data_IF_341491855150
#
_entry.id   IF_341491855150
#
_cell.length_a   1.000
_cell.length_b   1.000
_cell.length_c   1.000
_cell.angle_alpha   90.00
_cell.angle_beta   90.00
_cell.angle_gamma   90.00
#
_symmetry.space_group_name_H-M   'P 1'
#
loop_
_entity.id
_entity.type
_entity.pdbx_description
1 polymer ?
#
# COMPACT_ATOMS: atom_id res chain seq x y z
N UNK A 1 -26.83 10.07 11.59
CA UNK A 1 -25.89 9.06 11.28
C UNK A 1 -24.82 9.94 12.40
N UNK A 2 -24.01 9.38 13.25
CA UNK A 2 -22.91 9.35 14.48
C UNK A 2 -21.87 10.30 13.56
N UNK A 3 -20.82 11.10 13.97
CA UNK A 3 -19.50 10.86 13.77
C UNK A 3 -18.59 9.86 13.74
N UNK A 4 -18.86 9.08 15.18
CA UNK A 4 -18.17 8.15 15.23
C UNK A 4 -17.99 6.84 14.43
N UNK A 5 -19.10 6.52 13.74
CA UNK A 5 -19.43 6.09 12.65
C UNK A 5 -18.74 6.08 11.06
N UNK A 6 -18.37 7.64 11.20
CA UNK A 6 -17.71 8.16 9.56
C UNK A 6 -16.57 7.60 9.92
N UNK A 7 -16.00 7.99 11.23
CA UNK A 7 -14.03 8.03 11.60
C UNK A 7 -14.27 6.49 11.59
N UNK A 8 -14.81 5.16 12.15
CA UNK A 8 -14.68 3.81 11.80
C UNK A 8 -14.63 3.17 10.48
N UNK A 9 -15.66 3.50 9.76
CA UNK A 9 -15.91 3.65 8.64
C UNK A 9 -14.81 4.33 7.55
N UNK A 10 -14.31 4.68 7.48
CA UNK A 10 -13.16 5.50 7.29
C UNK A 10 -12.05 4.90 7.58
N UNK A 11 -11.57 4.40 8.90
CA UNK A 11 -10.52 3.65 9.03
C UNK A 11 -10.71 2.08 8.53
N UNK A 12 -12.27 1.52 8.41
CA UNK A 12 -12.10 0.23 7.59
C UNK A 12 -11.84 0.28 6.57
N UNK A 13 -12.34 1.38 6.04
CA UNK A 13 -12.02 1.12 4.70
C UNK A 13 -10.60 1.73 3.84
N UNK A 14 -10.10 2.83 4.56
CA UNK A 14 -8.78 2.79 4.62
C UNK A 14 -7.93 1.24 4.27
N UNK A 15 -7.74 0.76 5.81
CA UNK A 15 -6.81 -0.51 5.78
C UNK A 15 -7.30 -1.53 5.25
N UNK A 16 -8.42 -2.01 4.86
CA UNK A 16 -8.55 -3.62 4.55
C UNK A 16 -9.27 -3.10 3.17
N UNK A 17 -10.35 -2.52 2.70
CA UNK A 17 -10.48 -2.55 1.55
C UNK A 17 -9.59 -2.10 0.12
N UNK A 18 -8.89 -1.18 0.37
CA UNK A 18 -7.23 -0.47 0.19
C UNK A 18 -6.65 -2.40 -0.14
N UNK A 19 -5.93 -2.48 0.83
CA UNK A 19 -5.68 -3.83 0.84
C UNK A 19 -6.09 -5.08 -0.60
N UNK A 20 -7.53 -5.35 -0.04
CA UNK A 20 -7.98 -6.22 -1.21
C UNK A 20 -8.01 -5.28 -2.64
N UNK A 21 -7.76 -4.06 -2.68
CA UNK A 21 -7.85 -3.60 -4.46
C UNK A 21 -6.81 -3.54 -4.99
N UNK A 22 -5.47 -3.55 -3.77
CA UNK A 22 -3.73 -3.80 -4.23
C UNK A 22 -4.10 -5.31 -4.63
N UNK A 23 -4.53 -5.96 -3.61
CA UNK A 23 -4.19 -7.36 -4.38
C UNK A 23 -4.88 -7.96 -5.53
N UNK A 24 -5.98 -7.61 -6.03
CA UNK A 24 -6.62 -7.27 -7.41
C UNK A 24 -5.76 -6.93 -8.20
N UNK A 25 -5.50 -5.88 -8.07
CA UNK A 25 -4.16 -5.03 -9.07
C UNK A 25 -3.06 -5.54 -9.58
N UNK A 26 -2.22 -5.99 -8.63
CA UNK A 26 -1.03 -7.18 -8.50
C UNK A 26 -1.33 -8.77 -9.16
N UNK A 27 -2.50 -9.28 -9.10
CA UNK A 27 -2.65 -10.04 -9.43
C UNK A 27 -3.09 -10.22 -10.93
N UNK A 28 -3.91 -8.76 -11.11
CA UNK A 28 -4.36 -8.98 -12.65
C UNK A 28 -3.01 -8.11 -13.57
N UNK A 29 -2.40 -7.52 -13.26
CA UNK A 29 -1.69 -6.73 -13.89
C UNK A 29 0.09 -6.73 -13.73
N UNK A 30 0.42 -7.19 -12.58
CA UNK A 30 1.74 -7.05 -12.13
C UNK A 30 2.09 -8.78 -11.80
N UNK A 31 1.44 -9.75 -12.03
CA UNK A 31 1.81 -11.81 -11.59
C UNK A 31 3.00 -11.72 -12.11
N UNK A 32 3.27 -11.54 -13.64
CA UNK A 32 4.39 -12.11 -14.16
C UNK A 32 5.85 -11.01 -13.76
N UNK A 33 5.22 -10.30 -12.84
CA UNK A 33 6.68 -9.09 -12.64
C UNK A 33 7.47 -9.27 -11.34
N UNK A 34 8.81 -9.89 -11.51
CA UNK A 34 9.42 -10.35 -10.59
C UNK A 34 10.00 -8.63 -9.52
N UNK A 35 10.32 -7.71 -9.97
CA UNK A 35 10.52 -6.39 -9.43
C UNK A 35 9.31 -5.33 -10.05
N UNK A 36 9.06 -4.37 -9.21
CA UNK A 36 8.06 -3.60 -9.31
C UNK A 36 8.83 -1.88 -8.33
N UNK A 37 8.66 -1.06 -9.17
CA UNK A 37 9.10 0.50 -8.69
C UNK A 37 7.94 1.03 -8.66
N UNK A 38 7.53 1.87 -7.78
CA UNK A 38 6.16 2.75 -7.16
C UNK A 38 6.69 4.02 -6.90
N UNK A 39 6.38 4.68 -8.01
CA UNK A 39 6.51 6.39 -8.15
C UNK A 39 5.28 6.70 -7.64
N UNK A 40 5.49 7.87 -6.49
CA UNK A 40 4.40 8.09 -5.92
C UNK A 40 3.56 7.52 -4.66
N UNK A 41 4.33 6.42 -4.25
CA UNK A 41 4.22 5.56 -3.70
C UNK A 41 3.23 6.06 -2.09
N UNK A 42 3.26 7.35 -1.63
CA UNK A 42 3.01 7.69 -0.27
C UNK A 42 3.21 6.74 1.21
N UNK A 43 2.30 6.67 1.72
CA UNK A 43 2.46 5.58 2.71
C UNK A 43 2.86 4.28 2.29
N UNK A 44 3.10 3.56 0.99
CA UNK A 44 3.76 2.55 0.92
C UNK A 44 2.40 1.23 0.79
N UNK A 45 1.13 1.71 1.07
CA UNK A 45 -0.14 0.40 1.18
C UNK A 45 0.74 -0.43 -0.07
N UNK A 46 0.15 -0.22 -1.31
CA UNK A 46 1.17 -0.80 -2.30
C UNK A 46 2.23 -2.07 -2.04
N UNK A 47 3.14 -1.21 -1.88
CA UNK A 47 4.39 -1.71 -1.50
C UNK A 47 4.16 -3.26 -0.76
N UNK A 48 3.67 -2.69 0.35
CA UNK A 48 3.57 -3.75 1.45
C UNK A 48 2.41 -5.29 0.66
N UNK A 49 1.75 -5.02 -0.37
CA UNK A 49 0.78 -5.84 -0.83
C UNK A 49 1.86 -6.35 -1.87
N UNK A 50 2.75 -5.74 -2.53
CA UNK A 50 3.87 -6.19 -3.39
C UNK A 50 4.84 -7.01 -2.81
N UNK A 51 5.49 -6.25 -1.59
CA UNK A 51 6.25 -7.44 -0.69
C UNK A 51 5.70 -8.96 -0.31
N UNK A 52 3.82 -8.84 0.11
CA UNK A 52 3.41 -10.02 0.36
C UNK A 52 2.89 -10.85 -0.69
N UNK A 53 3.42 -10.63 -1.93
CA UNK A 53 3.30 -11.50 -2.75
C UNK A 53 4.88 -11.74 -3.63
N UNK A 54 5.95 -11.73 -2.62
CA UNK A 54 6.83 -11.67 -3.26
C UNK A 54 7.46 -11.10 -4.38
N UNK A 55 7.25 -9.83 -4.32
CA UNK A 55 7.91 -9.01 -5.42
C UNK A 55 8.85 -8.21 -4.82
N UNK A 56 9.95 -7.74 -5.37
CA UNK A 56 11.40 -7.05 -5.05
C UNK A 56 10.74 -5.55 -5.22
N UNK A 57 10.58 -4.72 -4.56
CA UNK A 57 9.68 -3.24 -4.21
C UNK A 57 10.78 -2.22 -3.76
N UNK A 58 10.85 -1.10 -4.77
CA UNK A 58 11.38 0.12 -3.95
C UNK A 58 10.09 1.29 -4.33
N UNK A 59 9.71 1.93 -3.58
CA UNK A 59 9.13 3.00 -3.62
C UNK A 59 9.61 4.16 -3.62
N UNK A 60 9.22 5.29 -4.37
CA UNK A 60 9.75 6.71 -4.85
C UNK A 60 8.84 7.85 -4.10
N UNK A 61 9.12 8.59 -3.54
CA UNK A 61 8.05 9.87 -3.05
C UNK A 61 8.62 10.69 -2.72
N UNK A 62 8.02 11.88 -3.62
CA UNK A 62 8.99 13.33 -2.70
C UNK A 62 8.72 13.95 -1.82
N UNK A 63 7.39 13.68 -1.17
CA UNK A 63 7.41 13.59 0.37
C UNK A 63 8.03 12.78 1.09
N UNK A 64 8.64 13.26 2.35
CA UNK A 64 9.46 11.86 3.25
C UNK A 64 8.47 11.85 4.42
N UNK A 65 7.44 12.60 4.37
CA UNK A 65 6.51 12.34 5.69
C UNK A 65 5.81 10.99 6.23
N UNK A 66 6.19 9.98 4.57
CA UNK A 66 5.25 8.66 4.11
C UNK A 66 6.15 7.76 4.53
N UNK A 67 7.83 8.38 4.13
CA UNK A 67 9.19 7.28 4.20
C UNK A 67 9.34 6.61 5.36
N UNK A 68 9.29 7.52 6.55
CA UNK A 68 9.70 7.12 8.04
C UNK A 68 8.22 5.37 8.49
N UNK A 69 7.71 5.78 7.85
CA UNK A 69 7.14 3.87 8.09
C UNK A 69 7.42 3.28 7.71
N UNK A 70 8.01 3.53 6.70
CA UNK A 70 8.74 2.03 5.16
C UNK A 70 9.88 1.86 5.80
N UNK A 71 10.89 2.84 6.59
CA UNK A 71 12.09 2.18 7.13
C UNK A 71 11.87 1.66 8.17
N UNK A 72 10.55 1.18 9.17
CA UNK A 72 10.58 0.66 10.24
C UNK A 72 10.01 -0.73 9.73
N UNK A 73 9.25 -1.20 8.89
CA UNK A 73 9.09 -2.43 8.05
C UNK A 73 10.15 -2.50 6.96
N UNK A 74 11.80 -2.59 7.42
CA UNK A 74 12.21 -3.41 6.59
C UNK A 74 12.32 -3.40 5.26
N UNK A 75 11.70 -2.52 3.76
CA UNK A 75 11.35 -3.46 2.81
C UNK A 75 12.78 -3.75 2.03
#
# INVERSE_FOLDING_TARGET
>A
MSILYFKISKIIHHKILRKLFYNKIIDAYYSGCSSIIDVGCGFGDFLIVAKGKNKVVVGIDLNRSPLSCLAEYRI
#
